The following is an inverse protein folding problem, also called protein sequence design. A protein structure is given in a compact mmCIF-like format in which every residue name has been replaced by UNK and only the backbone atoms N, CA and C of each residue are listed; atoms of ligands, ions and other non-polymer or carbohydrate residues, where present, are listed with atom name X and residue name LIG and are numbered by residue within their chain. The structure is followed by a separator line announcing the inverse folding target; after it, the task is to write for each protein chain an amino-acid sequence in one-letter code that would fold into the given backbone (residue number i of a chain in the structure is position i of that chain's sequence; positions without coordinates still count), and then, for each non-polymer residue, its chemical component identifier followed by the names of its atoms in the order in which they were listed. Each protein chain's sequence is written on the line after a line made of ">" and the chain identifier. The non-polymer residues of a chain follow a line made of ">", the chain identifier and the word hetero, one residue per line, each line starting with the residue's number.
data_IF_846969065325
#
_entry.id   IF_846969065325
#
_cell.length_a   1.000
_cell.length_b   1.000
_cell.length_c   1.000
_cell.angle_alpha   90.00
_cell.angle_beta   90.00
_cell.angle_gamma   90.00
#
_symmetry.space_group_name_H-M   'P 1'
#
loop_
_entity.id
_entity.type
_entity.pdbx_description
1 polymer ?
#
# COMPACT_ATOMS: atom_id res chain seq x y z
N UNK A 1 80.05 41.40 -58.62
CA UNK A 1 81.23 40.87 -59.17
C UNK A 1 80.93 40.92 -60.75
N UNK A 2 81.71 41.81 -61.74
CA UNK A 2 80.92 42.05 -62.98
C UNK A 2 82.08 43.11 -63.18
N UNK A 3 83.22 42.31 -63.67
CA UNK A 3 84.52 43.22 -64.14
C UNK A 3 84.06 42.90 -65.54
N UNK A 4 84.57 43.45 -66.65
CA UNK A 4 85.06 43.51 -67.96
C UNK A 4 83.77 44.36 -68.79
N UNK A 5 84.49 45.67 -69.84
CA UNK A 5 85.87 45.69 -70.03
C UNK A 5 85.90 47.06 -70.85
N UNK A 6 86.97 47.91 -70.56
CA UNK A 6 87.55 49.36 -71.29
C UNK A 6 88.52 48.63 -72.41
N UNK A 7 88.18 48.53 -73.03
CA UNK A 7 89.24 48.77 -74.27
C UNK A 7 90.05 50.05 -74.44
N UNK A 8 91.42 50.04 -74.05
CA UNK A 8 92.24 51.51 -74.85
C UNK A 8 92.91 51.25 -75.97
N UNK A 9 93.14 52.19 -77.24
CA UNK A 9 94.29 52.46 -78.22
C UNK A 9 93.52 53.00 -79.64
N UNK A 10 94.20 54.04 -79.52
CA UNK A 10 95.01 53.72 -80.89
C UNK A 10 95.64 55.17 -81.48
N UNK A 11 97.05 55.29 -80.40
CA UNK A 11 98.08 55.82 -81.41
C UNK A 11 97.95 57.37 -82.43
N UNK A 12 98.54 58.50 -81.56
CA UNK A 12 99.76 59.44 -82.20
C UNK A 12 100.71 58.98 -83.08
N UNK A 13 101.19 59.77 -84.08
CA UNK A 13 101.53 59.20 -85.30
C UNK A 13 102.43 60.77 -85.53
N UNK A 14 103.71 60.77 -85.01
CA UNK A 14 104.80 61.68 -85.20
C UNK A 14 105.11 61.13 -86.93
N UNK A 15 105.41 62.05 -87.99
CA UNK A 15 106.42 61.83 -88.71
C UNK A 15 107.50 63.06 -88.55
N UNK A 16 108.59 62.57 -88.12
CA UNK A 16 109.89 63.52 -88.19
C UNK A 16 110.59 63.27 -90.06
N UNK A 17 110.70 64.41 -90.12
CA UNK A 17 111.80 64.84 -90.88
C UNK A 17 112.43 63.71 -92.15
N UNK A 18 112.81 64.24 -93.34
CA UNK A 18 113.43 64.34 -94.60
C UNK A 18 114.29 64.88 -95.13
N UNK A 19 115.27 65.41 -94.51
CA UNK A 19 115.85 66.48 -95.28
C UNK A 19 116.72 66.23 -96.38
N UNK A 20 116.30 65.95 -97.74
CA UNK A 20 117.36 66.19 -99.09
C UNK A 20 118.20 66.55 -99.45
N UNK A 21 119.62 67.20 -99.24
CA UNK A 21 120.94 67.22 -99.79
C UNK A 21 120.69 67.45 -100.87
N UNK A 22 120.23 68.30 -102.14
CA UNK A 22 120.87 68.96 -103.22
C UNK A 22 122.26 69.24 -103.45
N UNK A 23 122.95 68.90 -103.84
CA UNK A 23 124.38 69.54 -103.70
C UNK A 23 124.30 70.73 -104.82
N UNK A 24 124.83 71.55 -103.84
CA UNK A 24 125.66 72.60 -104.86
C UNK A 24 126.58 72.67 -106.12
N UNK A 25 125.65 73.08 -107.08
CA UNK A 25 126.62 74.16 -108.05
C UNK A 25 127.16 74.98 -107.66
N UNK A 26 128.47 74.45 -107.36
CA UNK A 26 129.72 76.50 -106.85
C UNK A 26 129.45 76.93 -108.28
N UNK A 27 128.43 78.14 -108.30
CA UNK A 27 128.73 79.22 -108.55
C UNK A 27 128.95 79.94 -107.61
N UNK A 28 130.34 80.72 -107.97
CA UNK A 28 130.60 81.74 -106.67
C UNK A 28 129.76 82.64 -105.66
N UNK A 29 129.81 81.76 -104.32
CA UNK A 29 129.00 82.48 -103.35
C UNK A 29 129.03 83.19 -102.73
N UNK A 30 129.03 84.94 -102.59
CA UNK A 30 129.58 85.51 -101.50
C UNK A 30 129.10 85.18 -100.63
N UNK A 31 129.64 85.16 -99.56
CA UNK A 31 129.58 84.87 -98.12
C UNK A 31 128.32 85.77 -97.57
N UNK A 32 126.95 85.71 -97.84
CA UNK A 32 126.24 86.65 -96.60
C UNK A 32 125.90 86.32 -95.36
N UNK A 33 126.42 87.43 -94.64
CA UNK A 33 126.33 87.42 -93.26
C UNK A 33 124.87 87.93 -92.43
N UNK A 34 123.98 87.56 -91.90
CA UNK A 34 122.91 88.17 -91.06
C UNK A 34 123.06 89.04 -89.98
N UNK A 35 122.50 90.38 -90.75
CA UNK A 35 122.79 91.52 -90.13
C UNK A 35 121.30 92.17 -89.37
N UNK A 36 120.10 91.61 -89.54
CA UNK A 36 118.78 91.56 -88.89
C UNK A 36 117.64 91.58 -89.41
N UNK A 37 116.64 91.84 -89.23
CA UNK A 37 115.61 91.84 -90.53
C UNK A 37 114.90 92.76 -90.10
N UNK A 38 114.13 93.59 -90.62
CA UNK A 38 113.09 94.92 -90.78
C UNK A 38 111.91 94.29 -91.32
N UNK A 39 110.63 94.19 -89.65
CA UNK A 39 109.80 94.44 -90.29
C UNK A 39 108.71 95.12 -91.05
N UNK A 40 108.83 94.79 -92.17
CA UNK A 40 108.38 95.61 -93.16
C UNK A 40 106.04 95.94 -92.89
N UNK A 41 105.57 95.50 -91.95
CA UNK A 41 104.50 95.68 -91.72
C UNK A 41 104.21 97.22 -91.36
N UNK A 42 103.46 98.17 -92.06
CA UNK A 42 103.38 99.37 -91.54
C UNK A 42 104.42 100.51 -91.60
N UNK A 43 105.15 100.06 -92.50
CA UNK A 43 106.30 101.09 -92.93
C UNK A 43 105.50 101.51 -94.08
N UNK A 44 106.33 103.09 -94.25
CA UNK A 44 106.01 103.75 -95.25
C UNK A 44 107.37 103.59 -96.22
N UNK A 45 107.14 103.40 -97.61
CA UNK A 45 108.72 103.13 -98.26
C UNK A 45 108.24 103.62 -100.12
N UNK A 46 108.79 105.01 -99.65
CA UNK A 46 109.29 105.82 -101.27
C UNK A 46 110.62 105.98 -101.61
N UNK A 47 110.90 106.43 -102.76
CA UNK A 47 111.73 106.77 -103.80
C UNK A 47 112.34 108.21 -103.20
N UNK A 48 113.88 108.28 -103.11
CA UNK A 48 114.24 109.56 -102.48
C UNK A 48 115.52 109.66 -103.42
N UNK A 49 116.06 110.60 -103.11
CA UNK A 49 116.89 111.10 -103.50
C UNK A 49 118.22 111.64 -101.86
N UNK A 50 119.55 111.56 -101.66
CA UNK A 50 120.04 112.24 -100.69
C UNK A 50 121.14 112.39 -100.79
N UNK A 51 122.13 112.99 -100.26
CA UNK A 51 123.48 113.95 -100.48
C UNK A 51 124.22 113.08 -100.86
N UNK A 52 124.31 112.88 -102.61
CA UNK A 52 125.27 111.84 -103.25
C UNK A 52 124.97 110.68 -103.88
N UNK A 53 123.83 110.63 -103.54
CA UNK A 53 123.09 108.99 -103.99
C UNK A 53 122.19 109.21 -104.48
N UNK A 54 121.62 108.87 -105.94
CA UNK A 54 120.88 109.64 -106.89
C UNK A 54 119.44 108.34 -106.93
N UNK A 55 119.87 107.36 -106.13
CA UNK A 55 118.68 106.05 -106.44
C UNK A 55 119.01 105.62 -104.91
N UNK A 56 118.11 106.30 -103.94
CA UNK A 56 117.65 105.86 -102.66
C UNK A 56 116.10 105.21 -102.29
N UNK A 57 116.34 104.52 -101.49
CA UNK A 57 114.60 104.11 -101.03
C UNK A 57 114.56 104.62 -99.53
N UNK A 58 113.93 105.18 -99.02
CA UNK A 58 113.69 105.77 -97.97
C UNK A 58 112.94 104.68 -97.51
N UNK A 59 112.45 103.93 -96.28
CA UNK A 59 111.55 102.97 -95.39
C UNK A 59 111.38 103.69 -94.11
N UNK A 60 110.43 104.57 -93.65
CA UNK A 60 110.18 105.02 -92.26
C UNK A 60 109.19 103.73 -91.84
N UNK A 61 109.04 104.07 -90.12
CA UNK A 61 107.96 103.37 -89.96
C UNK A 61 107.58 104.42 -88.47
N UNK A 62 106.71 104.74 -87.71
CA UNK A 62 106.08 105.40 -86.20
C UNK A 62 107.10 104.47 -85.61
N UNK A 63 107.95 103.73 -85.44
CA UNK A 63 108.88 102.88 -84.21
C UNK A 63 109.99 103.37 -84.80
N UNK A 64 110.13 103.56 -86.30
CA UNK A 64 111.73 103.67 -86.22
C UNK A 64 112.19 105.12 -85.99
N UNK A 65 113.89 104.95 -84.98
CA UNK A 65 114.27 105.78 -85.18
C UNK A 65 114.66 107.10 -85.42
N UNK A 66 115.18 107.02 -86.73
CA UNK A 66 115.82 107.29 -88.18
C UNK A 66 114.38 106.36 -89.13
N UNK A 67 115.16 107.23 -90.33
CA UNK A 67 115.06 106.68 -91.53
C UNK A 67 115.45 105.74 -92.25
N UNK A 68 115.16 104.54 -92.28
CA UNK A 68 116.19 103.24 -93.35
C UNK A 68 116.28 103.81 -94.59
N UNK A 69 117.74 104.11 -94.94
CA UNK A 69 117.84 104.63 -96.27
C UNK A 69 118.59 103.45 -97.07
N UNK A 70 118.59 103.20 -98.41
CA UNK A 70 118.68 101.74 -99.23
C UNK A 70 118.91 102.23 -100.51
N UNK A 71 120.25 102.32 -100.33
CA UNK A 71 120.93 102.91 -101.88
C UNK A 71 121.21 101.47 -102.84
N UNK A 72 120.57 101.87 -103.79
CA UNK A 72 120.31 100.93 -105.45
C UNK A 72 121.04 101.59 -106.10
N UNK A 73 121.99 100.61 -107.19
CA UNK A 73 122.71 100.84 -108.22
C UNK A 73 122.54 101.51 -109.37
N UNK A 74 121.07 101.36 -109.32
CA UNK A 74 120.70 102.04 -110.67
C UNK A 74 119.05 102.29 -110.40
N UNK A 75 118.67 103.07 -111.10
CA UNK A 75 116.93 103.42 -111.51
C UNK A 75 116.64 102.29 -111.26
N UNK A 76 116.67 101.32 -112.19
CA UNK A 76 115.74 100.37 -112.57
C UNK A 76 115.73 99.55 -111.51
N UNK A 77 116.93 99.10 -110.46
CA UNK A 77 116.34 98.31 -109.36
C UNK A 77 116.20 99.00 -108.17
N UNK A 78 116.16 100.75 -108.22
CA UNK A 78 115.53 101.03 -107.28
C UNK A 78 114.04 100.92 -107.30
N UNK A 79 113.00 100.65 -108.61
CA UNK A 79 111.48 100.74 -109.04
C UNK A 79 111.89 99.44 -108.63
N UNK A 80 112.97 98.12 -108.91
CA UNK A 80 112.24 96.76 -108.35
C UNK A 80 111.95 96.57 -107.05
N UNK A 81 113.15 97.05 -106.24
CA UNK A 81 113.17 97.10 -105.15
C UNK A 81 111.84 98.10 -104.36
N UNK A 82 111.67 99.20 -104.76
CA UNK A 82 110.58 99.35 -104.46
C UNK A 82 109.26 98.82 -104.33
N UNK A 83 108.87 98.28 -105.67
CA UNK A 83 108.09 97.50 -105.80
C UNK A 83 107.62 96.30 -105.06
N UNK A 84 108.88 95.40 -104.62
CA UNK A 84 109.20 94.22 -104.06
C UNK A 84 108.73 93.95 -102.41
N UNK A 85 109.54 95.46 -102.22
CA UNK A 85 109.08 96.04 -100.71
C UNK A 85 107.98 96.66 -100.55
N UNK A 86 107.16 97.29 -101.17
CA UNK A 86 105.63 97.70 -101.10
C UNK A 86 104.80 96.21 -101.29
N UNK A 87 104.87 95.36 -101.73
CA UNK A 87 104.12 94.02 -102.28
C UNK A 87 104.55 93.39 -101.06
N UNK A 88 105.67 93.29 -100.59
CA UNK A 88 106.06 92.55 -99.09
C UNK A 88 105.39 93.44 -97.47
N UNK A 89 105.14 94.68 -97.70
CA UNK A 89 104.45 95.34 -96.90
C UNK A 89 103.12 94.59 -96.76
N UNK A 90 102.19 94.44 -97.86
CA UNK A 90 101.01 94.42 -98.38
C UNK A 90 100.76 92.50 -97.51
N UNK A 91 101.65 91.99 -98.27
CA UNK A 91 101.60 90.59 -97.66
C UNK A 91 101.77 90.58 -96.36
N UNK A 92 102.30 91.38 -95.81
CA UNK A 92 102.81 91.05 -94.84
C UNK A 92 101.49 91.37 -93.67
N UNK A 93 100.96 92.50 -94.06
CA UNK A 93 99.62 93.54 -93.12
C UNK A 93 98.31 92.53 -93.33
N UNK A 94 97.92 91.48 -94.75
CA UNK A 94 97.33 90.73 -95.25
C UNK A 94 97.57 88.88 -94.01
N UNK A 95 99.24 89.31 -94.36
CA UNK A 95 99.15 87.57 -93.29
C UNK A 95 98.36 88.29 -91.52
N UNK A 96 98.73 89.19 -91.14
CA UNK A 96 98.58 89.55 -89.60
C UNK A 96 96.87 89.52 -89.50
N UNK A 97 96.16 90.17 -91.09
CA UNK A 97 94.86 90.07 -90.56
C UNK A 97 94.22 88.77 -90.64
N UNK A 98 94.93 87.92 -91.50
CA UNK A 98 94.58 86.74 -91.54
C UNK A 98 94.46 85.70 -90.39
N UNK A 99 95.78 86.02 -89.59
CA UNK A 99 96.30 85.17 -88.39
C UNK A 99 95.04 86.18 -87.19
N UNK A 100 95.27 87.22 -86.97
CA UNK A 100 93.85 87.81 -86.53
C UNK A 100 92.34 87.34 -86.27
N UNK A 101 92.10 87.16 -87.69
CA UNK A 101 91.23 86.36 -87.86
C UNK A 101 90.94 84.78 -87.49
N UNK A 102 92.37 83.99 -87.49
CA UNK A 102 92.01 82.94 -86.94
C UNK A 102 92.58 82.52 -85.99
N UNK A 103 92.73 83.64 -84.72
CA UNK A 103 92.72 83.60 -83.29
C UNK A 103 91.32 84.10 -83.09
N UNK A 104 90.28 84.82 -83.65
CA UNK A 104 89.31 85.25 -83.10
C UNK A 104 88.54 83.80 -83.89
N UNK A 105 88.38 83.11 -84.50
CA UNK A 105 87.98 81.96 -84.86
C UNK A 105 88.21 80.84 -84.13
N UNK A 106 89.37 80.87 -83.72
CA UNK A 106 89.67 79.92 -82.73
C UNK A 106 89.47 79.85 -81.30
N UNK A 107 89.42 81.04 -80.79
CA UNK A 107 89.14 81.80 -79.69
C UNK A 107 87.32 81.28 -79.18
N UNK A 108 86.76 81.89 -80.43
CA UNK A 108 84.68 81.64 -80.50
C UNK A 108 84.73 80.14 -80.67
N UNK A 109 85.37 79.62 -81.24
CA UNK A 109 85.59 78.09 -81.38
C UNK A 109 85.43 77.25 -79.68
N UNK A 110 87.09 77.72 -79.17
CA UNK A 110 87.00 77.57 -77.93
C UNK A 110 85.92 78.00 -77.12
N UNK A 111 85.21 78.52 -76.78
CA UNK A 111 84.01 79.26 -75.97
C UNK A 111 83.00 77.83 -76.38
N UNK A 112 82.70 78.03 -77.33
CA UNK A 112 81.77 76.94 -77.71
C UNK A 112 81.61 75.52 -77.16
N UNK A 113 83.39 75.29 -77.50
CA UNK A 113 83.72 73.70 -76.88
C UNK A 113 83.43 73.91 -74.97
N UNK A 114 83.49 74.89 -74.96
CA UNK A 114 83.78 74.79 -73.08
C UNK A 114 82.32 74.97 -72.68
N UNK A 115 81.32 75.68 -73.78
CA UNK A 115 79.91 75.47 -73.37
C UNK A 115 79.55 74.03 -73.48
N UNK A 116 79.77 73.64 -74.90
CA UNK A 116 79.28 72.51 -74.81
C UNK A 116 79.80 71.03 -73.93
N UNK A 117 81.01 71.59 -73.92
CA UNK A 117 81.42 70.67 -72.13
C UNK A 117 80.76 70.81 -71.18
N UNK A 118 80.17 71.84 -70.84
CA UNK A 118 79.52 72.32 -69.44
C UNK A 118 78.21 71.71 -70.06
N UNK A 119 77.52 71.81 -71.06
CA UNK A 119 76.35 71.29 -71.22
C UNK A 119 76.01 69.72 -71.15
N UNK A 120 77.56 69.38 -71.48
CA UNK A 120 77.29 67.58 -71.20
C UNK A 120 77.71 67.57 -69.83
N UNK A 121 78.48 68.29 -69.12
CA UNK A 121 78.31 67.41 -68.04
C UNK A 121 77.74 68.04 -67.17
N UNK A 122 76.68 68.57 -67.30
CA UNK A 122 75.25 68.84 -66.74
C UNK A 122 74.02 68.28 -67.13
N UNK A 123 74.20 67.54 -68.11
CA UNK A 123 73.13 66.82 -68.20
C UNK A 123 73.64 65.18 -68.05
N UNK A 124 74.83 64.91 -67.78
CA UNK A 124 75.25 63.67 -67.23
C UNK A 124 74.87 63.67 -66.21
N UNK A 125 74.90 64.70 -65.19
CA UNK A 125 74.98 64.73 -63.64
C UNK A 125 73.24 64.91 -63.29
N UNK A 126 73.01 65.56 -64.33
CA UNK A 126 70.87 65.32 -63.97
C UNK A 126 70.60 63.82 -64.39
N UNK A 127 71.11 63.24 -65.44
CA UNK A 127 71.01 61.33 -65.87
C UNK A 127 71.17 60.76 -64.60
N UNK A 128 72.91 61.03 -63.89
CA UNK A 128 72.99 60.48 -62.53
C UNK A 128 71.93 60.38 -61.48
N UNK A 129 71.90 62.24 -61.37
CA UNK A 129 70.84 61.97 -60.24
C UNK A 129 69.19 61.44 -60.41
N UNK A 130 68.87 61.47 -61.47
CA UNK A 130 67.49 61.21 -62.19
C UNK A 130 67.63 59.39 -61.59
N UNK A 131 68.96 58.41 -62.02
CA UNK A 131 68.88 57.53 -61.92
C UNK A 131 68.98 56.67 -60.29
N UNK A 132 69.76 57.71 -59.53
CA UNK A 132 69.84 57.78 -57.91
C UNK A 132 68.51 57.97 -57.20
N UNK A 133 67.84 58.76 -57.93
CA UNK A 133 66.09 58.97 -57.00
C UNK A 133 65.42 57.37 -57.47
N UNK A 134 65.70 57.47 -58.63
CA UNK A 134 64.94 56.11 -59.54
C UNK A 134 65.13 54.46 -58.97
N UNK A 135 66.52 54.45 -58.37
CA UNK A 135 66.76 53.17 -57.53
C UNK A 135 66.69 53.67 -56.27
N UNK A 136 66.55 54.71 -55.31
CA UNK A 136 65.91 54.78 -54.05
C UNK A 136 64.48 54.52 -54.06
N UNK A 137 63.68 55.35 -54.76
CA UNK A 137 62.58 55.04 -55.26
C UNK A 137 62.37 53.36 -54.85
N UNK A 138 62.84 52.45 -56.05
CA UNK A 138 63.23 50.74 -56.17
C UNK A 138 62.79 50.35 -54.86
N UNK A 139 64.03 50.86 -54.21
CA UNK A 139 64.37 50.34 -52.57
C UNK A 139 63.76 50.82 -51.76
N UNK A 140 62.66 51.64 -51.96
CA UNK A 140 61.48 51.85 -50.98
C UNK A 140 60.38 50.86 -50.94
N UNK A 141 60.10 51.06 -52.60
CA UNK A 141 59.22 50.01 -52.85
C UNK A 141 59.45 48.87 -52.31
N UNK A 142 60.59 48.40 -53.04
CA UNK A 142 60.66 46.98 -52.76
C UNK A 142 60.77 46.37 -51.18
N UNK A 143 61.23 47.51 -49.96
CA UNK A 143 60.79 47.02 -48.43
C UNK A 143 59.26 47.40 -48.05
N UNK A 144 58.63 48.08 -49.03
CA UNK A 144 56.91 48.24 -48.88
C UNK A 144 56.85 46.91 -49.15
N UNK A 145 56.75 46.42 -50.49
CA UNK A 145 56.34 44.66 -50.93
C UNK A 145 57.06 43.55 -49.83
N UNK A 146 58.00 43.84 -49.46
CA UNK A 146 58.46 43.00 -48.14
C UNK A 146 57.46 42.89 -47.15
N UNK A 147 57.25 44.30 -46.41
CA UNK A 147 56.24 44.75 -45.35
C UNK A 147 54.85 43.88 -45.70
N UNK A 148 54.11 44.38 -47.37
CA UNK A 148 53.40 43.64 -47.13
C UNK A 148 52.71 42.31 -47.18
N UNK A 149 54.06 41.39 -47.96
CA UNK A 149 54.07 40.15 -47.93
C UNK A 149 53.76 39.82 -46.74
N UNK A 150 54.78 40.33 -45.81
CA UNK A 150 55.07 39.81 -44.05
C UNK A 150 53.46 39.62 -44.07
N UNK A 151 53.02 40.97 -43.91
CA UNK A 151 51.55 41.28 -43.38
C UNK A 151 50.07 40.31 -44.02
N UNK A 152 50.68 39.95 -45.57
CA UNK A 152 49.82 39.00 -45.90
C UNK A 152 50.01 37.81 -45.15
N UNK A 153 51.30 37.37 -45.33
CA UNK A 153 51.17 36.00 -44.48
C UNK A 153 50.67 35.47 -43.33
N UNK A 154 50.77 36.59 -42.20
CA UNK A 154 50.13 36.95 -41.20
C UNK A 154 48.59 36.42 -41.15
N UNK A 155 48.33 37.56 -41.97
CA UNK A 155 46.57 37.67 -41.97
C UNK A 155 45.83 36.05 -42.74
N UNK A 156 46.84 35.62 -43.59
CA UNK A 156 46.79 34.20 -44.30
C UNK A 156 46.66 33.17 -42.96
N UNK A 157 47.90 33.15 -42.22
CA UNK A 157 47.71 32.26 -40.73
C UNK A 157 46.47 32.12 -40.02
N UNK A 158 46.46 33.45 -39.64
CA UNK A 158 45.16 34.29 -38.83
C UNK A 158 43.95 33.52 -39.54
N UNK A 159 43.63 33.66 -40.54
CA UNK A 159 42.67 33.47 -41.09
C UNK A 159 42.39 31.53 -41.00
N UNK A 160 43.42 31.11 -41.38
CA UNK A 160 43.56 29.32 -40.94
C UNK A 160 43.26 29.52 -40.04
N UNK A 161 43.99 29.95 -39.28
CA UNK A 161 43.53 29.76 -37.65
C UNK A 161 42.25 29.71 -37.02
N UNK A 162 41.67 30.73 -37.51
CA UNK A 162 40.21 30.79 -36.97
C UNK A 162 39.17 29.90 -37.57
N UNK A 163 39.51 29.60 -39.02
CA UNK A 163 39.11 28.20 -39.53
C UNK A 163 38.79 27.23 -38.99
N UNK A 164 40.18 26.95 -38.47
CA UNK A 164 40.26 25.62 -38.03
C UNK A 164 39.61 25.62 -36.67
N UNK A 165 39.86 26.72 -35.51
CA UNK A 165 38.81 27.42 -34.06
C UNK A 165 37.38 26.94 -34.40
N UNK A 166 36.97 27.67 -35.54
CA UNK A 166 35.40 27.68 -35.72
C UNK A 166 34.66 26.29 -36.04
N UNK A 167 35.65 25.29 -36.89
CA UNK A 167 35.62 23.90 -37.16
C UNK A 167 35.57 22.97 -36.01
N UNK A 168 36.45 23.16 -34.98
CA UNK A 168 36.75 22.74 -33.85
C UNK A 168 35.17 22.83 -33.15
N UNK A 169 35.13 24.52 -32.63
CA UNK A 169 33.93 24.91 -32.09
C UNK A 169 32.22 24.14 -32.59
N UNK A 170 32.54 24.02 -33.92
CA UNK A 170 31.28 23.45 -34.52
C UNK A 170 31.32 21.90 -34.84
N UNK A 171 32.04 21.51 -34.88
CA UNK A 171 32.55 19.97 -33.78
C UNK A 171 32.06 19.72 -32.19
N UNK A 172 32.35 20.42 -31.67
CA UNK A 172 32.11 20.35 -29.95
C UNK A 172 30.55 20.67 -30.22
N UNK A 173 30.57 21.21 -30.23
CA UNK A 173 28.52 21.71 -30.50
C UNK A 173 27.91 20.88 -30.73
N UNK A 174 27.84 20.10 -31.93
CA UNK A 174 27.82 18.87 -32.21
C UNK A 174 27.47 18.01 -31.62
N UNK A 175 28.52 17.82 -30.80
CA UNK A 175 28.87 16.30 -29.68
C UNK A 175 28.07 16.94 -28.77
N UNK A 176 28.44 18.08 -27.80
CA UNK A 176 27.49 18.39 -27.07
C UNK A 176 26.15 18.66 -27.04
N UNK A 177 25.32 18.47 -28.36
CA UNK A 177 23.61 18.71 -28.75
C UNK A 177 22.97 16.91 -28.49
N UNK A 178 24.45 15.93 -29.06
CA UNK A 178 23.96 14.82 -28.65
C UNK A 178 23.70 14.01 -27.99
N UNK A 179 24.86 14.55 -26.82
CA UNK A 179 24.91 13.96 -25.30
C UNK A 179 23.50 15.02 -24.49
N UNK A 180 23.27 16.13 -25.39
CA UNK A 180 22.39 16.39 -24.38
C UNK A 180 21.25 15.68 -24.71
N UNK A 181 20.48 15.46 -26.21
CA UNK A 181 19.77 14.77 -26.60
C UNK A 181 19.83 13.60 -25.91
N UNK A 182 20.60 12.39 -25.07
CA UNK A 182 20.76 11.22 -25.02
C UNK A 182 20.56 11.73 -23.25
N UNK A 183 20.96 12.68 -23.01
CA UNK A 183 20.61 13.03 -21.22
C UNK A 183 18.79 13.35 -21.21
N UNK A 184 18.60 13.78 -22.45
CA UNK A 184 16.85 13.90 -22.42
C UNK A 184 16.30 12.90 -22.58
N UNK A 185 16.69 11.72 -23.41
CA UNK A 185 16.08 10.47 -23.43
C UNK A 185 16.22 9.67 -22.39
N UNK A 186 17.59 9.90 -21.29
CA UNK A 186 16.85 9.24 -20.16
C UNK A 186 16.57 9.62 -19.26
N UNK A 187 16.53 11.03 -18.92
CA UNK A 187 15.79 12.05 -17.99
C UNK A 187 13.68 11.41 -18.50
N UNK A 188 13.54 11.25 -19.58
CA UNK A 188 12.13 10.44 -19.70
C UNK A 188 11.86 9.01 -19.38
N UNK A 189 12.96 8.13 -19.86
CA UNK A 189 12.87 6.90 -19.27
C UNK A 189 12.46 6.77 -17.91
N UNK A 190 13.65 7.64 -16.94
CA UNK A 190 13.86 7.75 -15.59
C UNK A 190 12.09 8.10 -15.64
N UNK A 191 11.70 9.37 -15.66
CA UNK A 191 10.59 9.76 -15.32
C UNK A 191 9.41 8.26 -15.79
N UNK A 192 9.63 7.79 -16.67
CA UNK A 192 8.49 6.73 -16.86
C UNK A 192 8.67 5.67 -16.02
N UNK A 193 9.62 5.75 -15.53
CA UNK A 193 10.26 4.61 -14.59
C UNK A 193 9.61 4.65 -12.99
N UNK A 194 9.26 6.07 -12.66
CA UNK A 194 9.08 6.73 -11.70
C UNK A 194 7.52 6.96 -11.43
N UNK A 195 7.15 7.02 -12.40
CA UNK A 195 5.37 7.00 -12.83
C UNK A 195 4.94 6.17 -12.52
N UNK A 196 5.54 4.57 -12.86
CA UNK A 196 5.22 2.94 -12.98
C UNK A 196 5.47 2.71 -11.53
N UNK A 197 5.94 3.57 -10.69
CA UNK A 197 6.68 3.26 -9.16
C UNK A 197 5.66 3.48 -8.19
N UNK A 198 4.87 5.18 -8.66
CA UNK A 198 4.41 5.44 -7.73
C UNK A 198 2.81 5.11 -7.74
N UNK A 199 2.47 4.58 -9.41
CA UNK A 199 1.22 3.98 -9.64
C UNK A 199 1.43 2.55 -9.06
N UNK A 200 2.67 2.07 -8.92
CA UNK A 200 2.12 0.37 -8.36
C UNK A 200 2.21 0.50 -6.72
N UNK A 201 2.65 1.73 -6.00
CA UNK A 201 2.98 2.02 -4.35
C UNK A 201 1.65 2.32 -4.13
N UNK A 202 0.82 2.72 -5.38
CA UNK A 202 -0.84 3.73 -4.83
C UNK A 202 -1.49 2.28 -5.08
N UNK A 203 -1.04 1.56 -5.69
CA UNK A 203 -2.02 0.02 -6.00
C UNK A 203 -1.86 -0.42 -4.57
N UNK A 204 -0.32 -1.36 -4.43
CA UNK A 204 -0.16 -1.53 -3.20
C UNK A 204 -0.82 -0.92 -1.89
N UNK A 205 -1.06 0.50 -1.50
CA UNK A 205 -1.48 1.17 -0.66
C UNK A 205 -2.96 0.71 -0.44
N UNK A 206 -3.54 1.07 -1.90
CA UNK A 206 -5.13 0.53 -1.70
C UNK A 206 -5.62 -1.09 -1.16
N UNK A 207 -4.80 -1.87 -1.71
CA UNK A 207 -4.29 -3.14 -0.88
C UNK A 207 -4.75 -2.82 0.04
N UNK A 208 -3.35 -2.56 1.02
CA UNK A 208 -3.41 -2.61 2.09
C UNK A 208 -4.24 -2.09 2.89
N UNK A 209 -5.25 -0.90 2.26
CA UNK A 209 -6.39 -0.19 3.35
C UNK A 209 -7.54 -1.31 3.16
N UNK A 210 -8.01 -2.04 1.97
CA UNK A 210 -8.01 -3.42 1.96
C UNK A 210 -8.29 -4.28 2.66
N UNK A 211 -7.09 -4.99 3.21
CA UNK A 211 -6.85 -5.76 3.98
C UNK A 211 -7.21 -5.38 5.89
N UNK A 212 -6.66 -4.05 5.75
CA UNK A 212 -7.02 -3.64 6.84
C UNK A 212 -8.14 -3.30 7.38
N UNK A 213 -8.99 -3.19 6.79
CA UNK A 213 -10.78 -3.23 7.04
C UNK A 213 -11.23 -4.29 6.89
N UNK A 214 -10.93 -5.54 6.30
CA UNK A 214 -11.41 -6.45 6.07
C UNK A 214 -11.02 -7.31 7.53
N UNK A 215 -9.49 -7.39 8.18
CA UNK A 215 -9.07 -7.18 9.52
C UNK A 215 -10.10 -6.67 10.34
N UNK A 216 -10.23 -5.43 10.07
CA UNK A 216 -11.31 -4.78 11.26
C UNK A 216 -12.41 -5.50 11.48
N UNK A 217 -13.20 -5.62 9.77
CA UNK A 217 -14.43 -6.53 10.16
C UNK A 217 -14.49 -7.84 10.86
N UNK A 218 -13.77 -8.59 10.64
CA UNK A 218 -13.28 -9.81 11.29
C UNK A 218 -13.11 -9.76 13.22
N UNK A 219 -12.35 -8.24 13.41
CA UNK A 219 -11.90 -8.11 14.83
C UNK A 219 -13.74 -7.82 15.20
N UNK A 220 -14.19 -7.13 14.39
CA UNK A 220 -15.34 -6.57 15.23
C UNK A 220 -17.10 -7.93 15.16
N UNK A 221 -16.75 -8.89 14.28
CA UNK A 221 -17.22 -9.89 14.22
C UNK A 221 -16.74 -10.79 15.36
N UNK A 222 -15.43 -11.23 15.46
CA UNK A 222 -14.81 -11.75 16.34
C UNK A 222 -15.15 -11.44 17.95
N UNK A 223 -15.44 -10.23 17.95
CA UNK A 223 -16.07 -9.47 19.47
C UNK A 223 -17.73 -9.81 19.67
N UNK A 224 -17.82 -9.78 18.83
CA UNK A 224 -19.81 -9.99 18.57
C UNK A 224 -19.86 -11.55 19.05
N UNK A 225 -19.09 -12.19 18.23
CA UNK A 225 -19.30 -13.54 18.95
C UNK A 225 -18.70 -13.66 20.16
N UNK A 226 -17.90 -13.13 20.66
CA UNK A 226 -16.92 -13.61 22.21
C UNK A 226 -18.33 -12.93 22.93
N UNK A 227 -19.09 -12.15 22.64
CA UNK A 227 -20.18 -11.23 23.35
C UNK A 227 -21.42 -12.48 23.64
N UNK A 228 -21.95 -12.77 22.70
CA UNK A 228 -23.01 -13.59 22.35
C UNK A 228 -22.76 -14.88 23.51
N UNK A 229 -21.44 -15.24 23.26
CA UNK A 229 -21.25 -16.84 23.67
C UNK A 229 -21.16 -16.31 25.43
N UNK A 230 -20.60 -15.23 25.75
CA UNK A 230 -20.60 -15.47 27.23
C UNK A 230 -22.01 -15.04 27.68
N UNK A 231 -22.99 -14.09 26.37
CA UNK A 231 -24.75 -14.09 26.84
C UNK A 231 -24.87 -15.82 27.06
N UNK A 232 -25.13 -16.81 26.04
CA UNK A 232 -25.26 -17.76 26.06
C UNK A 232 -24.72 -18.53 27.41
N UNK A 233 -23.43 -18.72 27.39
CA UNK A 233 -23.05 -19.29 28.88
C UNK A 233 -23.18 -18.40 30.13
N UNK A 234 -24.14 -17.00 30.25
CA UNK A 234 -25.01 -16.59 31.23
C UNK A 234 -26.25 -17.61 31.44
N UNK A 235 -26.80 -17.40 30.30
CA UNK A 235 -28.06 -17.80 30.51
C UNK A 235 -28.13 -19.26 30.27
N UNK A 236 -27.42 -19.98 29.84
CA UNK A 236 -26.91 -21.28 30.49
C UNK A 236 -27.07 -21.56 31.91
N UNK A 237 -25.98 -21.06 32.31
CA UNK A 237 -25.89 -20.99 33.84
C UNK A 237 -27.52 -20.49 34.60
N UNK A 238 -27.76 -19.64 33.87
CA UNK A 238 -29.17 -19.33 35.00
C UNK A 238 -30.22 -20.69 34.87
N UNK A 239 -30.55 -20.95 33.33
CA UNK A 239 -31.08 -22.38 33.63
C UNK A 239 -30.62 -23.72 34.29
N UNK A 240 -29.24 -23.73 34.40
CA UNK A 240 -29.18 -24.58 34.88
C UNK A 240 -29.35 -24.91 36.66
N UNK A 241 -29.13 -23.46 37.05
CA UNK A 241 -29.75 -23.24 38.50
C UNK A 241 -30.82 -23.48 38.61
N UNK A 242 -31.84 -23.11 37.53
CA UNK A 242 -33.79 -22.70 37.44
C UNK A 242 -33.87 -24.29 37.33
N UNK A 243 -33.40 -25.12 36.67
CA UNK A 243 -33.94 -27.03 36.58
C UNK A 243 -33.30 -27.47 38.03
N UNK A 244 -31.97 -27.34 38.05
CA UNK A 244 -31.51 -27.76 39.46
C UNK A 244 -32.50 -27.19 41.10
N UNK A 245 -33.18 -26.05 41.14
CA UNK A 245 -34.38 -25.77 41.90
C UNK A 245 -35.54 -26.49 41.48
N UNK A 246 -35.97 -26.98 40.77
CA UNK A 246 -37.10 -27.53 40.24
C UNK A 246 -36.72 -28.93 40.57
N UNK A 247 -35.82 -29.72 39.98
CA UNK A 247 -35.24 -31.10 40.84
C UNK A 247 -35.31 -31.33 42.44
N UNK A 248 -34.80 -29.75 43.02
CA UNK A 248 -34.66 -29.76 44.37
C UNK A 248 -36.36 -29.71 44.78
N UNK A 249 -37.05 -29.23 44.43
CA UNK A 249 -38.77 -29.19 44.53
C UNK A 249 -39.26 -30.53 44.07
N UNK A 250 -39.55 -30.82 43.34
CA UNK A 250 -39.73 -32.39 42.73
C UNK A 250 -39.18 -33.37 43.89
N UNK A 251 -38.18 -33.17 44.08
CA UNK A 251 -37.89 -33.92 45.66
C UNK A 251 -38.71 -33.67 46.96
N UNK A 252 -38.46 -32.76 46.67
CA UNK A 252 -39.66 -32.37 48.16
C UNK A 252 -40.72 -32.81 48.26
N UNK A 253 -41.12 -33.04 47.51
CA UNK A 253 -42.92 -32.75 46.76
C UNK A 253 -43.19 -34.87 46.72
N UNK A 254 -41.98 -35.09 46.09
CA UNK A 254 -42.25 -36.95 46.56
C UNK A 254 -41.59 -37.20 47.91
N UNK A 255 -40.58 -36.97 48.61
CA UNK A 255 -40.92 -36.78 49.83
C UNK A 255 -42.06 -37.12 50.74
N UNK A 256 -42.56 -35.65 50.53
CA UNK A 256 -43.74 -35.44 51.36
C UNK A 256 -44.82 -36.23 50.89
N UNK A 257 -45.51 -36.37 49.57
CA UNK A 257 -46.06 -37.59 48.55
C UNK A 257 -46.02 -38.93 49.93
N UNK A 258 -44.74 -39.77 49.35
CA UNK A 258 -44.46 -40.71 50.68
C UNK A 258 -44.53 -41.04 51.71
N UNK A 259 -44.79 -39.75 52.48
CA UNK A 259 -45.33 -39.09 54.34
C UNK A 259 -46.37 -40.00 53.99
N UNK A 260 -47.24 -38.64 53.43
CA UNK A 260 -48.82 -39.04 52.89
C UNK A 260 -49.46 -39.87 53.03
N UNK A 261 -48.72 -40.56 51.83
CA UNK A 261 -49.21 -42.24 51.64
C UNK A 261 -48.59 -43.66 52.41
N UNK A 262 -47.65 -42.96 53.46
CA UNK A 262 -47.61 -43.75 54.88
C UNK A 262 -48.73 -43.50 55.99
N UNK A 263 -49.25 -42.55 55.97
CA UNK A 263 -50.21 -42.16 57.08
C UNK A 263 -51.34 -42.44 56.79
N UNK A 264 -51.52 -42.56 54.95
CA UNK A 264 -52.76 -42.86 54.54
C UNK A 264 -52.85 -44.05 54.32
N UNK A 265 -52.12 -44.98 54.20
CA UNK A 265 -52.02 -46.54 54.63
C UNK A 265 -52.19 -46.97 56.10
N UNK A 266 -51.57 -45.76 56.98
CA UNK A 266 -51.70 -46.45 58.48
C UNK A 266 -53.32 -46.27 58.81
N UNK A 267 -53.94 -45.20 58.09
CA UNK A 267 -55.30 -44.75 58.39
C UNK A 267 -55.99 -45.48 57.62
N UNK A 268 -55.81 -46.55 56.37
CA UNK A 268 -56.79 -47.72 55.97
C UNK A 268 -56.91 -48.58 56.66
N UNK A 269 -55.56 -49.10 57.83
CA UNK A 269 -55.39 -50.23 58.87
C UNK A 269 -56.40 -49.94 60.06
N UNK A 270 -56.56 -48.69 60.17
CA UNK A 270 -57.03 -48.23 61.33
C UNK A 270 -58.31 -48.23 61.10
N UNK A 271 -58.53 -48.29 59.60
CA UNK A 271 -60.02 -48.19 58.99
C UNK A 271 -60.85 -49.74 58.73
N UNK A 272 -59.87 -50.78 58.89
CA UNK A 272 -60.44 -51.84 58.93
C UNK A 272 -59.89 -52.42 59.72
N UNK A 273 -59.36 -51.61 60.86
CA UNK A 273 -59.59 -52.49 62.20
C UNK A 273 -60.88 -52.21 63.07
N UNK A 274 -61.18 -50.43 62.83
CA UNK A 274 -62.50 -49.85 63.72
C UNK A 274 -63.67 -50.79 62.43
N UNK A 275 -63.53 -51.36 61.53
CA UNK A 275 -64.88 -52.13 61.06
C UNK A 275 -64.71 -53.34 61.08
N UNK A 276 -63.56 -54.48 61.63
CA UNK A 276 -63.52 -55.56 62.33
C UNK A 276 -64.21 -55.02 63.68
N UNK A 277 -63.95 -54.11 64.58
CA UNK A 277 -64.50 -54.06 65.99
C UNK A 277 -66.11 -53.78 65.22
N UNK A 278 -66.57 -52.76 64.65
CA UNK A 278 -68.54 -52.54 64.08
C UNK A 278 -68.83 -54.06 64.10
N UNK A 279 -67.85 -54.85 63.35
CA UNK A 279 -68.74 -56.25 62.85
C UNK A 279 -69.29 -56.96 64.19
N UNK A 280 -67.65 -57.04 65.05
CA UNK A 280 -67.34 -58.23 66.40
C UNK A 280 -69.15 -57.10 67.28
N UNK A 281 -68.99 -55.97 67.40
CA UNK A 281 -69.77 -55.47 68.25
C UNK A 281 -71.61 -56.16 67.66
N UNK A 282 -72.04 -55.35 66.19
CA UNK A 282 -73.13 -55.67 65.31
C UNK A 282 -73.58 -57.67 65.20
N UNK A 283 -72.44 -58.07 65.86
CA UNK A 283 -72.91 -59.52 65.74
C UNK A 283 -72.75 -60.15 67.47
N UNK A 284 -72.05 -59.29 68.25
CA UNK A 284 -72.76 -59.31 69.92
C UNK A 284 -74.22 -58.92 69.93
N UNK A 285 -74.54 -57.50 69.24
CA UNK A 285 -76.24 -57.22 69.15
C UNK A 285 -77.05 -58.13 68.84
N UNK A 286 -76.36 -59.09 67.58
CA UNK A 286 -77.47 -60.04 66.85
C UNK A 286 -77.47 -61.18 67.52
N UNK A 287 -76.58 -61.48 68.52
CA UNK A 287 -76.54 -62.95 69.43
C UNK A 287 -77.73 -62.28 70.75
N UNK A 288 -77.17 -61.45 71.13
CA UNK A 288 -78.37 -60.33 72.48
C UNK A 288 -79.90 -60.59 72.19
N UNK A 289 -80.12 -60.08 70.93
CA UNK A 289 -81.69 -59.85 70.06
C UNK A 289 -81.91 -61.16 69.91
N UNK A 290 -81.45 -61.82 69.13
CA UNK A 290 -81.80 -63.29 69.63
C UNK A 290 -81.95 -63.88 70.78
N UNK A 291 -81.10 -63.74 72.01
CA UNK A 291 -81.37 -64.47 72.62
C UNK A 291 -82.34 -63.85 73.69
N UNK A 292 -82.82 -62.64 73.46
CA UNK A 292 -83.98 -61.91 73.80
C UNK A 292 -85.26 -62.39 73.54
N UNK A 293 -85.11 -62.48 71.99
CA UNK A 293 -86.35 -63.30 71.03
C UNK A 293 -87.11 -64.19 71.79
N UNK A 294 -86.07 -65.36 72.26
CA UNK A 294 -85.91 -67.01 73.07
C UNK A 294 -86.52 -66.26 74.13
N UNK A 295 -86.17 -65.52 75.28
CA UNK A 295 -86.49 -65.32 76.28
C UNK A 295 -88.00 -64.55 76.34
N UNK A 296 -88.33 -63.98 75.33
CA UNK A 296 -89.71 -63.23 74.97
C UNK A 296 -90.56 -64.66 74.69
N UNK A 297 -90.33 -65.44 73.21
CA UNK A 297 -91.14 -66.62 72.99
C UNK A 297 -91.33 -67.40 74.44
N UNK A 298 -90.36 -67.66 75.10
CA UNK A 298 -89.99 -68.48 76.31
C UNK A 298 -91.25 -67.88 77.52
N UNK A 299 -91.63 -66.60 77.56
CA UNK A 299 -92.09 -65.65 78.27
C UNK A 299 -93.75 -66.04 77.86
N UNK A 300 -93.81 -65.73 76.82
CA UNK A 300 -95.52 -66.00 76.19
C UNK A 300 -95.80 -67.39 76.30
N UNK A 301 -95.17 -68.28 75.94
CA UNK A 301 -95.16 -69.64 76.06
C UNK A 301 -96.03 -69.73 77.47
N UNK A 302 -94.77 -69.13 78.71
CA UNK A 302 -94.66 -69.83 79.88
C UNK A 302 -96.64 -68.59 80.35
N UNK A 303 -96.95 -67.65 79.74
CA UNK A 303 -98.01 -66.90 80.28
C UNK A 303 -99.18 -67.41 79.64
N UNK A 304 -99.54 -68.24 78.06
CA UNK A 304 -100.10 -69.10 77.63
C UNK A 304 -100.46 -69.90 78.88
N UNK A 305 -99.47 -71.03 79.18
CA UNK A 305 -99.72 -72.35 80.05
C UNK A 305 -100.24 -71.50 81.21
N UNK A 306 -99.48 -70.47 82.06
CA UNK A 306 -100.35 -69.67 83.25
C UNK A 306 -102.00 -69.77 83.08
N UNK A 307 -101.99 -69.02 81.70
CA UNK A 307 -103.96 -68.75 81.52
C UNK A 307 -104.52 -69.72 81.48
N UNK A 308 -104.14 -70.95 80.69
CA UNK A 308 -104.46 -72.47 80.65
C UNK A 308 -104.84 -73.20 82.06
N UNK A 309 -103.86 -73.07 82.68
CA UNK A 309 -104.07 -73.18 83.81
C UNK A 309 -104.78 -72.40 85.00
N UNK A 310 -105.00 -71.18 84.79
CA UNK A 310 -105.86 -70.06 85.86
C UNK A 310 -107.18 -70.57 84.89
N UNK A 311 -107.94 -70.50 83.84
CA UNK A 311 -108.70 -70.80 83.33
C UNK A 311 -109.24 -72.58 83.81
N UNK A 312 -108.60 -73.02 83.60
CA UNK A 312 -108.89 -74.90 84.19
C UNK A 312 -109.42 -74.82 85.49
N UNK A 313 -109.06 -73.71 86.63
CA UNK A 313 -108.87 -73.37 87.86
C UNK A 313 -110.26 -73.04 88.30
N UNK A 314 -110.58 -71.92 87.43
CA UNK A 314 -112.04 -71.17 87.79
C UNK A 314 -113.33 -72.12 87.34
N UNK A 315 -112.86 -72.87 86.05
CA UNK A 315 -113.88 -74.38 85.79
C UNK A 315 -114.16 -75.08 87.12
N UNK A 316 -112.66 -75.92 87.34
CA UNK A 316 -112.80 -76.26 88.92
C UNK A 316 -113.84 -75.91 90.27
N UNK A 317 -113.39 -74.78 90.39
CA UNK A 317 -114.07 -73.75 91.39
C UNK A 317 -115.62 -73.67 90.90
N UNK A 318 -115.52 -73.57 89.94
CA UNK A 318 -117.37 -73.69 89.45
C UNK A 318 -118.03 -74.62 89.94
N UNK A 319 -117.56 -76.03 89.58
CA UNK A 319 -117.81 -77.38 89.80
C UNK A 319 -118.40 -77.74 90.84
N UNK A 320 -117.14 -77.07 91.71
CA UNK A 320 -117.19 -77.28 93.09
C UNK A 320 -118.15 -76.66 94.25
N UNK A 321 -118.30 -75.14 93.69
CA UNK A 321 -119.49 -74.57 94.21
C UNK A 321 -121.07 -74.83 93.54
N UNK A 322 -121.28 -75.76 92.53
CA UNK A 322 -121.98 -76.50 92.26
C UNK A 322 -122.73 -77.70 93.07
N UNK A 323 -121.61 -78.16 93.47
CA UNK A 323 -121.98 -79.72 94.36
C UNK A 323 -121.98 -79.29 95.54
N UNK A 324 -121.74 -78.11 96.55
CA UNK A 324 -121.61 -77.37 97.60
C UNK A 324 -123.12 -77.28 97.55
N UNK A 325 -123.73 -76.19 96.65
CA UNK A 325 -124.89 -75.69 96.52
C UNK A 325 -125.90 -76.96 96.17
N UNK A 326 -125.78 -77.92 95.82
CA UNK A 326 -126.36 -79.69 95.50
C UNK A 326 -126.38 -79.92 96.78
N UNK A 327 -125.42 -79.98 97.67
CA UNK A 327 -125.47 -80.60 99.23
C UNK A 327 -125.61 -79.91 100.31
N UNK A 328 -125.94 -78.04 100.21
CA UNK A 328 -126.96 -77.44 101.34
C UNK A 328 -128.69 -77.55 100.56
N UNK A 329 -128.65 -78.03 99.50
CA UNK A 329 -129.95 -78.25 98.54
C UNK A 329 -130.66 -79.65 99.51
N UNK A 330 -129.98 -80.73 99.36
CA UNK A 330 -130.16 -82.22 100.21
C UNK A 330 -130.05 -81.81 101.53
N UNK A 331 -129.33 -81.43 102.34
CA UNK A 331 -129.23 -80.86 103.83
C UNK A 331 -130.74 -80.30 104.11
N UNK A 332 -131.06 -79.35 103.78
CA UNK A 332 -131.91 -78.32 103.55
C UNK A 332 -133.40 -79.29 103.68
N UNK A 333 -133.54 -80.29 102.56
CA UNK A 333 -134.52 -81.06 101.99
C UNK A 333 -134.83 -81.89 103.00
N UNK A 334 -133.50 -82.92 103.68
CA UNK A 334 -133.55 -83.91 104.65
C UNK A 334 -134.23 -83.48 105.91
N UNK A 335 -133.77 -82.34 106.04
CA UNK A 335 -134.50 -81.64 107.87
C UNK A 335 -135.38 -81.01 107.68
N UNK A 336 -136.24 -81.00 106.84
CA UNK A 336 -137.73 -80.24 106.96
C UNK A 336 -138.74 -81.76 106.73
N UNK A 337 -138.29 -83.11 106.46
CA UNK A 337 -139.20 -83.94 105.87
C UNK A 337 -139.92 -84.65 107.40
N UNK A 338 -140.82 -84.58 108.04
CA UNK A 338 -141.83 -85.08 108.51
C UNK A 338 -143.23 -85.60 107.77
N UNK A 339 -142.90 -85.53 106.18
CA UNK A 339 -144.19 -85.74 105.28
C UNK A 339 -144.04 -87.08 104.17
N UNK A 340 -144.72 -87.25 103.63
CA UNK A 340 -144.61 -88.62 102.94
C UNK A 340 -143.97 -88.85 101.77
N UNK A 341 -143.83 -90.64 101.78
CA UNK A 341 -142.34 -91.26 100.90
C UNK A 341 -142.38 -90.70 99.41
N UNK A 342 -143.31 -90.34 99.10
CA UNK A 342 -143.63 -90.26 97.36
C UNK A 342 -143.10 -88.53 96.74
N UNK A 343 -143.05 -87.63 97.60
CA UNK A 343 -142.37 -86.11 97.31
C UNK A 343 -141.15 -85.99 97.59
N UNK A 344 -140.40 -86.98 98.90
CA UNK A 344 -139.49 -86.49 98.85
C UNK A 344 -138.45 -87.21 97.45
N UNK A 345 -138.85 -88.24 96.54
CA UNK A 345 -137.90 -88.26 95.66
C UNK A 345 -138.01 -87.49 94.02
N UNK A 346 -138.45 -86.62 94.51
CA UNK A 346 -138.30 -85.89 93.30
C UNK A 346 -137.58 -84.57 93.62
N UNK A 347 -137.40 -84.38 94.74
CA UNK A 347 -136.79 -83.19 95.15
C UNK A 347 -135.30 -83.65 95.57
N UNK A 348 -134.95 -84.42 95.88
CA UNK A 348 -133.98 -85.11 96.40
C UNK A 348 -133.00 -85.70 95.28
N UNK A 349 -133.50 -86.52 94.70
CA UNK A 349 -132.85 -87.30 93.26
C UNK A 349 -131.76 -86.22 92.39
N UNK A 350 -132.31 -85.29 92.21
CA UNK A 350 -131.42 -84.19 91.20
C UNK A 350 -129.90 -84.05 91.61
N UNK A 351 -130.03 -83.39 92.85
CA UNK A 351 -129.19 -83.13 93.53
C UNK A 351 -127.93 -84.21 94.29
N UNK A 352 -127.99 -85.40 94.54
CA UNK A 352 -127.64 -86.89 94.33
C UNK A 352 -127.11 -87.11 93.25
N UNK A 353 -127.61 -87.03 92.14
CA UNK A 353 -127.29 -87.11 90.45
C UNK A 353 -126.28 -86.36 90.18
N UNK A 354 -126.51 -84.61 90.73
CA UNK A 354 -125.58 -83.55 90.64
C UNK A 354 -124.08 -83.95 91.32
N UNK A 355 -124.08 -84.80 92.59
CA UNK A 355 -122.82 -84.72 93.53
C UNK A 355 -122.30 -86.11 92.79
N UNK A 356 -122.79 -87.04 92.31
CA UNK A 356 -122.64 -88.11 91.75
C UNK A 356 -121.84 -88.11 90.98
N UNK A 357 -122.47 -87.25 89.82
CA UNK A 357 -121.24 -86.89 88.70
C UNK A 357 -120.33 -85.93 88.88
N UNK A 358 -120.14 -85.38 90.33
CA UNK A 358 -119.14 -84.59 90.52
C UNK A 358 -118.18 -85.27 91.14
N UNK A 359 -118.29 -86.50 92.20
CA UNK A 359 -117.35 -87.54 92.48
C UNK A 359 -116.48 -88.57 91.65
N UNK A 360 -117.62 -88.81 90.46
CA UNK A 360 -117.15 -89.33 89.11
C UNK A 360 -116.01 -88.82 88.43
N UNK A 361 -116.41 -87.33 88.62
CA UNK A 361 -115.68 -86.54 87.33
C UNK A 361 -114.27 -86.28 88.62
N UNK A 362 -114.13 -86.25 89.63
CA UNK A 362 -113.21 -85.80 90.68
C UNK A 362 -112.37 -87.39 90.29
N UNK A 363 -112.99 -88.53 90.41
CA UNK A 363 -112.59 -89.91 90.19
C UNK A 363 -111.50 -89.91 89.11
N UNK A 364 -112.51 -89.45 88.00
CA UNK A 364 -111.64 -88.80 86.71
C UNK A 364 -110.61 -88.47 86.55
N UNK A 365 -110.54 -87.34 87.11
CA UNK A 365 -109.07 -86.77 87.18
C UNK A 365 -108.47 -86.69 88.54
N UNK A 366 -108.54 -87.25 89.11
CA UNK A 366 -107.45 -87.88 90.08
C UNK A 366 -106.75 -89.29 89.36
N UNK A 367 -107.61 -90.01 88.01
CA UNK A 367 -106.69 -91.04 87.23
C UNK A 367 -105.91 -90.23 86.73
N UNK A 368 -106.28 -89.11 86.03
CA UNK A 368 -105.53 -88.39 85.11
C UNK A 368 -104.37 -87.88 85.81
N UNK A 369 -104.82 -86.71 87.08
CA UNK A 369 -103.45 -86.85 87.86
C UNK A 369 -102.44 -87.24 88.15
N UNK A 370 -102.89 -88.84 88.85
CA UNK A 370 -101.70 -90.07 88.91
C UNK A 370 -101.23 -90.07 87.85
N UNK A 371 -101.63 -89.97 86.52
CA UNK A 371 -100.59 -90.30 84.92
C UNK A 371 -100.04 -88.73 84.64
N UNK A 372 -100.21 -87.77 85.48
CA UNK A 372 -99.31 -86.47 85.03
C UNK A 372 -97.85 -86.30 85.19
N UNK A 373 -97.55 -87.49 86.09
CA UNK A 373 -95.97 -87.59 85.96
C UNK A 373 -95.37 -88.25 85.05
N UNK A 374 -95.61 -89.17 84.48
CA UNK A 374 -95.50 -89.31 82.54
C UNK A 374 -95.43 -88.88 81.98
N UNK A 375 -96.88 -88.37 81.72
CA UNK A 375 -97.14 -87.11 81.01
C UNK A 375 -96.02 -86.14 80.57
N UNK A 376 -95.71 -85.29 81.99
CA UNK A 376 -95.03 -84.49 81.99
C UNK A 376 -92.99 -84.74 81.70
N UNK A 377 -92.45 -85.88 81.86
CA UNK A 377 -91.67 -86.77 81.71
C UNK A 377 -91.37 -86.92 79.78
N UNK A 378 -93.00 -87.22 79.30
CA UNK A 378 -92.99 -87.53 78.41
C UNK A 378 -92.36 -85.74 77.47
N UNK A 379 -93.30 -85.05 77.66
CA UNK A 379 -93.26 -83.67 77.64
C UNK A 379 -92.04 -82.73 77.38
N UNK A 380 -90.90 -83.36 78.97
CA UNK A 380 -89.85 -82.83 79.09
C UNK A 380 -88.68 -83.45 77.75
N UNK A 381 -88.84 -84.81 77.68
CA UNK A 381 -88.24 -85.56 76.78
C UNK A 381 -87.63 -84.46 75.20
N UNK A 382 -89.48 -84.53 75.30
CA UNK A 382 -89.55 -84.18 73.31
C UNK A 382 -89.07 -82.52 73.31
N UNK A 383 -88.91 -81.66 74.70
CA UNK A 383 -88.59 -80.44 74.58
C UNK A 383 -87.02 -80.59 74.44
N UNK A 384 -86.28 -81.25 75.10
CA UNK A 384 -85.05 -81.92 75.12
C UNK A 384 -84.41 -82.09 74.11
N UNK A 385 -85.20 -82.95 73.20
CA UNK A 385 -84.41 -83.28 71.65
C UNK A 385 -84.51 -82.35 70.89
N UNK A 386 -85.68 -81.09 71.25
CA UNK A 386 -85.66 -80.48 70.22
C UNK A 386 -84.26 -79.43 70.44
N UNK A 387 -83.76 -79.03 71.74
CA UNK A 387 -82.62 -78.55 72.04
C UNK A 387 -81.70 -78.30 71.78
N UNK A 388 -81.53 -79.60 71.15
CA UNK A 388 -79.95 -80.89 71.05
C UNK A 388 -79.72 -80.54 69.56
N UNK A 389 -81.29 -80.94 69.23
CA UNK A 389 -80.87 -80.54 67.48
C UNK A 389 -80.21 -79.42 67.11
N UNK A 390 -81.09 -78.09 67.74
CA UNK A 390 -80.35 -76.99 67.28
C UNK A 390 -78.95 -76.47 67.84
N UNK A 391 -78.38 -77.25 68.79
CA UNK A 391 -77.02 -76.76 69.37
C UNK A 391 -76.25 -77.79 68.68
N UNK A 392 -76.25 -78.10 67.49
CA UNK A 392 -75.51 -78.98 66.56
C UNK A 392 -75.27 -78.32 65.21
N UNK A 393 -76.11 -77.18 65.23
CA UNK A 393 -76.49 -76.46 64.11
C UNK A 393 -75.12 -75.27 64.32
N UNK A 394 -75.19 -74.91 65.63
CA UNK A 394 -74.34 -73.82 66.10
C UNK A 394 -73.11 -74.18 65.81
N UNK A 395 -72.51 -75.24 66.42
CA UNK A 395 -71.29 -75.95 66.07
C UNK A 395 -70.13 -76.08 64.98
N UNK A 396 -71.32 -76.35 63.56
CA UNK A 396 -71.05 -76.74 62.12
C UNK A 396 -70.65 -75.90 61.84
N UNK A 397 -71.03 -74.47 61.79
CA UNK A 397 -70.73 -73.17 61.34
C UNK A 397 -69.97 -72.62 62.18
N UNK A 398 -68.53 -72.95 62.77
CA UNK A 398 -67.22 -72.00 63.06
C UNK A 398 -66.40 -73.25 62.63
N UNK A 399 -66.31 -74.13 61.66
CA UNK A 399 -65.42 -74.96 61.18
C UNK A 399 -65.69 -74.78 59.68
N UNK A 400 -65.14 -73.49 59.42
CA UNK A 400 -64.48 -73.86 58.19
C UNK A 400 -64.40 -72.48 57.90
N UNK A 401 -63.27 -71.64 58.43
CA UNK A 401 -62.62 -70.82 57.56
C UNK A 401 -61.38 -70.77 58.52
N UNK A 402 -60.06 -70.91 58.25
CA UNK A 402 -58.75 -70.85 58.07
C UNK A 402 -57.82 -71.73 57.81
N UNK A 403 -57.41 -71.80 56.37
CA UNK A 403 -55.65 -71.96 56.41
C UNK A 403 -55.36 -71.32 54.62
N UNK A 404 -54.59 -70.68 54.32
CA UNK A 404 -54.26 -70.85 52.96
C UNK A 404 -53.89 -69.19 53.07
N UNK A 405 -52.77 -68.50 52.85
CA UNK A 405 -51.33 -68.67 52.90
C UNK A 405 -50.87 -68.77 51.45
N UNK A 406 -49.93 -67.80 51.45
CA UNK A 406 -48.92 -67.06 50.61
C UNK A 406 -49.06 -67.52 48.77
N UNK A 407 -49.35 -67.08 47.79
CA UNK A 407 -48.79 -67.67 46.69
C UNK A 407 -47.88 -66.14 46.37
N UNK A 408 -46.61 -66.22 46.43
CA UNK A 408 -45.52 -65.53 45.35
C UNK A 408 -45.78 -65.48 43.88
N UNK A 409 -45.83 -63.79 43.43
CA UNK A 409 -45.56 -63.67 42.33
C UNK A 409 -44.73 -63.00 42.28
N UNK A 410 -43.24 -62.81 41.93
CA UNK A 410 -42.39 -62.07 41.39
C UNK A 410 -42.36 -62.11 39.63
N UNK A 411 -42.79 -61.06 38.93
CA UNK A 411 -42.05 -60.72 37.72
C UNK A 411 -41.27 -59.53 37.95
N UNK A 412 -40.00 -59.40 37.23
CA UNK A 412 -39.14 -59.08 36.60
C UNK A 412 -39.39 -57.39 35.65
N UNK A 413 -39.15 -56.30 35.58
CA UNK A 413 -37.55 -56.23 35.14
C UNK A 413 -36.67 -54.71 35.63
N UNK A 414 -35.78 -54.80 35.73
CA UNK A 414 -35.12 -53.80 35.50
C UNK A 414 -35.30 -51.99 35.38
N UNK A 415 -34.16 -51.32 36.01
CA UNK A 415 -33.26 -50.03 36.21
C UNK A 415 -32.81 -49.80 37.95
N UNK A 416 -31.74 -48.71 38.24
CA UNK A 416 -31.21 -48.47 37.51
C UNK A 416 -29.87 -47.93 38.71
N UNK A 417 -28.87 -48.16 38.08
CA UNK A 417 -27.22 -47.47 38.32
C UNK A 417 -26.96 -47.07 40.05
N UNK A 418 -26.18 -47.49 40.59
CA UNK A 418 -24.42 -46.38 41.03
C UNK A 418 -24.37 -46.46 42.46
N UNK A 419 -23.45 -46.95 42.91
CA UNK A 419 -22.63 -46.26 43.85
C UNK A 419 -22.83 -45.60 45.28
N UNK A 420 -21.75 -46.39 46.30
CA UNK A 420 -21.42 -45.56 47.40
C UNK A 420 -20.36 -45.29 47.31
N UNK A 421 -19.89 -43.87 48.12
CA UNK A 421 -19.15 -43.40 47.76
C UNK A 421 -18.97 -43.67 49.70
N UNK A 422 -17.84 -43.69 50.73
CA UNK A 422 -17.34 -42.97 50.93
C UNK A 422 -15.72 -43.29 51.69
N UNK A 423 -15.10 -42.41 51.22
CA UNK A 423 -13.22 -41.85 51.68
C UNK A 423 -12.31 -42.41 52.84
N UNK A 424 -11.17 -42.44 53.09
CA UNK A 424 -10.18 -41.28 52.12
C UNK A 424 -9.33 -41.83 52.17
N UNK A 425 -8.47 -40.91 51.50
CA UNK A 425 -7.00 -40.61 51.94
C UNK A 425 -5.83 -40.19 50.59
N UNK A 426 -5.47 -38.77 50.53
CA UNK A 426 -4.14 -38.45 50.59
C UNK A 426 -3.49 -38.58 49.47
N UNK A 427 -2.75 -37.10 49.42
CA UNK A 427 -1.00 -36.85 48.58
C UNK A 427 -1.06 -36.33 47.35
N UNK A 428 -0.75 -35.15 47.38
CA UNK A 428 0.74 -34.48 46.25
C UNK A 428 1.12 -34.95 45.76
N UNK A 429 0.95 -34.72 44.02
CA UNK A 429 2.10 -33.57 43.84
C UNK A 429 2.21 -33.39 42.33
N UNK A 430 2.71 -31.62 41.97
CA UNK A 430 3.09 -31.85 40.77
C UNK A 430 2.35 -30.77 39.49
#
# INVERSE_FOLDING_TARGET
>A
MGEVNMDPQVKSKERVGTVQNKKEKKGILRSLSFQGVIPLIGCSIVAGQDHGHKFCLLITHTHFKAAIIVCAADAKAQELWLKALREATKISYKNTIAWEKLVEQLESRGVMLTEEKKNYEEKLLAEAQAREEEHNRYLSLEKAKEELEKERERLMRLTKKLKDDLQSVKNELKITNETKRTLEQEKISLNAKTEHLVSNMESLNLEKSKIEEQMSSIIREREKFLLENQNLSSVTCQLKNRLMEIETKTNCIASEKERVEAMLRINEKKTVELEKEREHYNNQTMELLSSLKEISEQRDLTEAELKDEVMARIGAEKQLQAAEKALEHLEIALKLTGAQMNELQEHIMPDVHKLREFFEQCAEEAKMEANKPMIMRNAIYARRSLRRSKTLLVRRSFKKKSTGGLEERKCDEFKNEERKLVEPSSLMRL
#
